data_IF_188529104488
#
_entry.id   IF_188529104488
#
_cell.length_a   1.000
_cell.length_b   1.000
_cell.length_c   1.000
_cell.angle_alpha   90.00
_cell.angle_beta   90.00
_cell.angle_gamma   90.00
#
_symmetry.space_group_name_H-M   'P 1'
#
loop_
_entity.id
_entity.type
_entity.pdbx_description
1 polymer ?
#
# COMPACT_ATOMS: atom_id res chain seq x y z
N UNK A 1 -16.74 -5.08 19.25
CA UNK A 1 -17.40 -5.50 17.44
C UNK A 1 -18.07 -4.27 17.31
N UNK A 2 -19.10 -3.83 18.38
CA UNK A 2 -20.21 -2.31 18.15
C UNK A 2 -19.21 -1.49 17.45
N UNK A 3 -18.29 -1.49 18.36
CA UNK A 3 -17.18 0.02 18.14
C UNK A 3 -16.99 0.41 17.12
N UNK A 4 -16.37 -1.20 16.61
CA UNK A 4 -15.70 -0.96 14.55
C UNK A 4 -17.00 -0.53 13.54
N UNK A 5 -18.01 -1.35 14.07
CA UNK A 5 -19.36 -0.77 13.19
C UNK A 5 -19.66 0.58 13.51
N UNK A 6 -20.05 1.39 14.79
CA UNK A 6 -20.37 2.56 14.82
C UNK A 6 -19.04 3.62 13.96
N UNK A 7 -17.45 3.53 13.84
CA UNK A 7 -16.57 3.98 13.38
C UNK A 7 -16.64 3.78 11.84
N UNK A 8 -17.22 2.76 11.35
CA UNK A 8 -17.33 2.35 10.08
C UNK A 8 -18.35 3.12 9.57
N UNK A 9 -19.80 2.86 10.01
CA UNK A 9 -20.68 3.78 9.97
C UNK A 9 -20.62 5.38 9.69
N UNK A 10 -19.58 5.58 11.02
CA UNK A 10 -19.15 7.55 10.49
C UNK A 10 -18.32 7.51 9.41
N UNK A 11 -17.29 6.53 9.30
CA UNK A 11 -16.67 6.64 7.86
C UNK A 11 -17.40 6.76 6.62
N UNK A 12 -17.88 6.10 6.36
CA UNK A 12 -19.33 5.62 5.55
C UNK A 12 -20.35 6.70 5.26
N UNK A 13 -20.49 7.52 6.09
CA UNK A 13 -21.80 8.64 6.46
C UNK A 13 -20.87 9.91 5.86
N UNK A 14 -19.92 9.56 6.29
CA UNK A 14 -19.26 11.32 5.99
C UNK A 14 -18.27 11.20 4.68
N UNK A 15 -17.87 10.22 4.37
CA UNK A 15 -17.76 9.51 2.99
C UNK A 15 -18.85 10.34 1.92
N UNK A 16 -20.36 9.70 2.33
CA UNK A 16 -21.23 10.23 1.64
C UNK A 16 -21.55 11.22 1.23
N UNK A 17 -21.42 12.07 2.34
CA UNK A 17 -21.98 13.62 2.75
C UNK A 17 -20.71 14.35 1.89
N UNK A 18 -19.76 14.22 2.02
CA UNK A 18 -18.66 14.55 0.97
C UNK A 18 -18.61 14.77 -0.32
N UNK A 19 -18.92 12.99 -0.92
CA UNK A 19 -18.87 13.07 -2.34
C UNK A 19 -20.22 12.55 -3.44
N UNK A 20 -20.86 12.34 -2.28
CA UNK A 20 -22.45 12.23 -2.84
C UNK A 20 -23.42 13.08 -2.37
N UNK A 21 -24.59 13.98 -3.43
CA UNK A 21 -25.62 14.44 -2.48
C UNK A 21 -26.56 13.09 -2.33
N UNK A 22 -27.17 12.97 -1.44
CA UNK A 22 -28.08 11.93 -0.70
C UNK A 22 -29.17 12.48 -1.28
N UNK A 23 -29.57 13.75 -2.00
CA UNK A 23 -30.88 14.30 -2.20
C UNK A 23 -31.31 14.15 -3.88
N UNK A 24 -29.86 13.66 -4.41
CA UNK A 24 -29.56 12.88 -5.76
C UNK A 24 -29.55 11.73 -6.42
N UNK A 25 -30.47 10.73 -5.96
CA UNK A 25 -30.16 9.71 -6.47
C UNK A 25 -29.09 9.23 -7.70
N UNK A 26 -27.84 9.27 -7.30
CA UNK A 26 -26.74 10.21 -8.33
C UNK A 26 -26.06 8.82 -9.25
N UNK A 27 -26.89 7.46 -8.96
CA UNK A 27 -26.81 6.19 -9.71
C UNK A 27 -27.76 6.47 -10.41
N UNK A 28 -29.57 6.88 -10.34
CA UNK A 28 -30.44 6.72 -10.72
C UNK A 28 -30.88 5.32 -10.63
N UNK A 29 -31.12 4.68 -11.94
CA UNK A 29 -31.38 3.26 -12.83
C UNK A 29 -29.86 2.99 -13.03
N UNK A 30 -28.33 3.32 -12.86
CA UNK A 30 -27.55 3.05 -13.32
C UNK A 30 -27.24 1.85 -12.51
N UNK A 31 -27.26 0.56 -12.93
CA UNK A 31 -26.70 -0.48 -11.82
C UNK A 31 -25.39 -1.02 -12.44
N UNK A 32 -24.28 -0.61 -13.33
CA UNK A 32 -23.51 -1.23 -14.16
C UNK A 32 -22.36 -1.72 -13.03
N UNK A 33 -21.87 -1.01 -11.16
CA UNK A 33 -21.20 -1.23 -10.58
C UNK A 33 -21.90 -2.22 -9.93
N UNK A 34 -23.14 -2.97 -10.45
CA UNK A 34 -23.99 -4.33 -9.55
C UNK A 34 -23.64 -5.30 -10.80
N UNK A 35 -23.08 -4.90 -11.85
CA UNK A 35 -22.64 -6.50 -12.77
C UNK A 35 -21.69 -7.16 -12.37
N UNK A 36 -21.25 -8.21 -12.89
CA UNK A 36 -20.41 -9.36 -13.08
C UNK A 36 -18.88 -8.87 -14.10
N UNK A 37 -19.23 -7.72 -14.36
CA UNK A 37 -17.95 -6.96 -15.52
C UNK A 37 -17.21 -6.44 -14.46
N UNK A 38 -17.96 -6.09 -13.37
CA UNK A 38 -17.07 -5.45 -12.35
C UNK A 38 -16.30 -5.96 -11.52
N UNK A 39 -15.19 -5.96 -11.72
CA UNK A 39 -13.80 -6.87 -10.99
C UNK A 39 -13.50 -6.09 -9.54
N UNK A 40 -14.40 -5.86 -8.47
CA UNK A 40 -14.07 -5.90 -7.25
C UNK A 40 -13.40 -6.49 -6.70
N UNK A 41 -12.91 -5.59 -5.82
CA UNK A 41 -11.29 -7.09 -4.96
C UNK A 41 -12.84 -7.86 -3.74
N UNK A 42 -12.24 -9.15 -3.19
CA UNK A 42 -12.84 -9.56 -2.10
C UNK A 42 -13.16 -8.88 -0.97
N UNK A 43 -14.96 -9.10 -0.50
CA UNK A 43 -14.81 -8.26 0.68
C UNK A 43 -13.67 -8.34 2.02
N UNK A 44 -13.67 -7.52 2.83
CA UNK A 44 -13.10 -7.30 3.85
C UNK A 44 -13.54 -8.17 5.13
N UNK A 45 -13.00 -8.79 5.92
CA UNK A 45 -13.90 -9.25 7.37
C UNK A 45 -14.85 -7.96 7.79
N UNK A 46 -14.57 -6.78 7.95
CA UNK A 46 -14.84 -5.50 8.50
C UNK A 46 -16.46 -5.97 7.71
N UNK A 47 -16.38 -5.49 5.94
CA UNK A 47 -17.48 -4.98 5.87
C UNK A 47 -18.24 -6.35 5.71
N UNK A 48 -17.85 -7.59 5.66
CA UNK A 48 -18.82 -8.55 5.69
C UNK A 48 -19.65 -8.57 6.98
N UNK A 49 -18.76 -8.49 8.26
CA UNK A 49 -19.61 -8.98 9.24
C UNK A 49 -20.43 -7.08 9.56
N UNK A 50 -20.41 -6.60 8.97
CA UNK A 50 -21.16 -4.97 8.93
C UNK A 50 -22.43 -5.73 8.13
N UNK A 51 -22.22 -5.64 7.20
CA UNK A 51 -23.56 -5.82 6.15
C UNK A 51 -24.18 -7.47 6.62
N UNK A 52 -23.73 -8.23 7.22
CA UNK A 52 -24.31 -9.49 7.78
C UNK A 52 -25.12 -8.96 8.79
N UNK A 53 -24.81 -7.83 9.82
CA UNK A 53 -25.51 -7.49 10.82
C UNK A 53 -26.56 -6.71 10.38
N UNK A 54 -26.08 -5.88 9.43
CA UNK A 54 -27.38 -4.98 8.76
C UNK A 54 -28.49 -6.02 8.42
N UNK A 55 -28.06 -6.98 7.56
CA UNK A 55 -29.16 -8.03 7.09
C UNK A 55 -29.81 -8.64 7.85
N UNK A 56 -29.51 -9.11 9.20
CA UNK A 56 -30.15 -9.31 10.22
C UNK A 56 -30.89 -8.18 10.82
N UNK A 57 -30.92 -7.45 11.22
CA UNK A 57 -31.48 -6.07 11.38
C UNK A 57 -32.40 -6.21 10.86
N UNK A 58 -32.36 -5.91 9.42
CA UNK A 58 -33.93 -5.80 8.68
C UNK A 58 -34.12 -7.12 8.00
N UNK A 59 -33.95 -8.11 8.40
CA UNK A 59 -34.60 -9.23 8.03
C UNK A 59 -34.88 -9.45 6.42
N UNK A 60 -33.55 -9.00 5.93
CA UNK A 60 -33.48 -9.21 4.72
C UNK A 60 -32.86 -10.39 4.07
N UNK A 61 -32.66 -10.32 3.15
CA UNK A 61 -32.41 -11.73 1.74
C UNK A 61 -31.85 -11.04 0.87
N UNK A 62 -30.50 -12.09 -0.19
CA UNK A 62 -30.20 -12.90 0.87
C UNK A 62 -29.31 -12.73 1.80
N UNK A 63 -28.51 -14.13 2.15
CA UNK A 63 -27.33 -13.87 3.55
C UNK A 63 -26.61 -13.36 3.13
N UNK A 64 -25.29 -13.22 3.86
CA UNK A 64 -23.58 -12.09 2.99
C UNK A 64 -22.92 -13.86 2.55
N UNK A 65 -23.09 -14.61 2.56
CA UNK A 65 -22.34 -15.60 1.64
C UNK A 65 -23.01 -15.74 0.48
N UNK A 66 -23.89 -15.55 0.18
CA UNK A 66 -24.48 -14.98 -1.14
C UNK A 66 -23.63 -14.20 -1.89
N UNK A 67 -23.45 -13.55 -1.23
CA UNK A 67 -22.99 -12.07 -1.40
C UNK A 67 -20.96 -12.18 -1.78
N UNK A 68 -20.88 -13.31 -0.82
CA UNK A 68 -19.13 -13.04 -0.87
C UNK A 68 -19.04 -14.10 -1.99
N UNK A 69 -20.15 -15.30 -2.38
CA UNK A 69 -19.50 -16.33 -3.54
C UNK A 69 -19.41 -15.41 -5.14
N UNK A 70 -20.98 -14.20 -5.00
CA UNK A 70 -20.62 -13.55 -6.18
C UNK A 70 -19.77 -12.25 -6.25
N UNK A 71 -19.24 -12.42 -4.94
CA UNK A 71 -17.88 -10.98 -4.96
C UNK A 71 -16.72 -11.97 -5.33
N UNK A 72 -16.68 -13.69 -5.41
CA UNK A 72 -15.09 -14.22 -5.43
C UNK A 72 -15.41 -14.79 -7.51
N UNK A 73 -16.97 -15.65 -7.50
CA UNK A 73 -16.95 -15.82 -8.77
C UNK A 73 -17.62 -15.56 -9.81
N UNK A 74 -18.75 -14.63 -9.78
CA UNK A 74 -19.26 -13.64 -10.61
C UNK A 74 -20.46 -14.54 -11.20
N UNK A 75 -21.08 -16.01 -10.75
CA UNK A 75 -21.90 -17.12 -11.11
C UNK A 75 -23.09 -15.88 -11.71
N UNK A 76 -23.51 -14.54 -11.55
CA UNK A 76 -25.13 -14.07 -11.74
C UNK A 76 -24.52 -12.84 -12.51
N UNK A 77 -25.26 -12.65 -13.54
CA UNK A 77 -25.32 -10.97 -14.44
C UNK A 77 -25.34 -9.87 -13.54
N UNK A 78 -25.83 -9.83 -12.16
CA UNK A 78 -26.10 -8.88 -10.96
C UNK A 78 -25.76 -9.56 -9.75
N UNK A 79 -25.27 -8.52 -8.89
CA UNK A 79 -25.26 -8.54 -7.51
C UNK A 79 -26.90 -8.96 -6.94
N UNK A 80 -26.04 -9.80 -6.19
CA UNK A 80 -27.31 -10.67 -5.10
C UNK A 80 -28.29 -9.91 -4.52
N UNK A 81 -28.05 -7.96 -4.43
CA UNK A 81 -28.75 -6.99 -3.69
C UNK A 81 -29.15 -6.14 -4.31
N UNK A 82 -29.19 -6.12 -5.89
CA UNK A 82 -29.55 -5.50 -6.62
C UNK A 82 -30.81 -6.10 -7.16
N UNK A 83 -31.97 -5.01 -7.51
CA UNK A 83 -33.08 -5.41 -8.05
C UNK A 83 -33.60 -3.81 -8.86
N UNK A 84 -33.47 -4.13 -10.14
CA UNK A 84 -33.87 -2.90 -10.83
C UNK A 84 -35.46 -1.91 -10.89
N UNK A 85 -36.37 -2.46 -10.12
CA UNK A 85 -37.04 -1.87 -9.68
C UNK A 85 -37.42 -1.35 -8.16
N UNK A 86 -36.20 -2.02 -7.40
CA UNK A 86 -36.30 -1.83 -5.85
C UNK A 86 -35.25 -0.97 -5.53
N UNK A 87 -34.11 -1.37 -6.27
CA UNK A 87 -32.40 -0.59 -6.19
C UNK A 87 -31.70 -1.63 -5.11
N UNK A 88 -30.68 -1.09 -4.35
CA UNK A 88 -29.74 -2.04 -3.81
C UNK A 88 -30.12 -1.95 -2.16
N UNK A 89 -30.73 -3.05 -1.83
CA UNK A 89 -30.91 -3.51 -0.76
C UNK A 89 -29.81 -3.14 0.66
N UNK A 90 -28.69 -2.94 0.47
CA UNK A 90 -27.35 -3.02 1.01
C UNK A 90 -26.87 -1.57 0.79
N UNK A 91 -27.68 -0.74 -0.07
CA UNK A 91 -27.06 0.27 -0.21
C UNK A 91 -26.68 1.23 0.82
N UNK A 92 -27.31 1.42 2.38
CA UNK A 92 -26.68 2.72 3.56
C UNK A 92 -25.46 1.61 3.80
N UNK A 93 -25.19 0.44 3.59
CA UNK A 93 -23.75 -0.27 3.87
C UNK A 93 -23.16 -0.84 3.32
N UNK A 94 -23.16 -0.15 1.78
CA UNK A 94 -22.17 -0.92 0.72
C UNK A 94 -20.70 -0.60 1.20
N UNK A 95 -20.08 -1.84 0.34
CA UNK A 95 -18.75 -1.72 0.43
C UNK A 95 -17.85 -0.80 0.10
N UNK A 96 -17.24 -0.20 0.76
CA UNK A 96 -15.79 1.16 0.06
C UNK A 96 -15.66 1.05 -1.42
N UNK A 97 -15.48 -0.20 -1.88
CA UNK A 97 -15.43 -0.04 -3.36
C UNK A 97 -16.50 0.00 -4.39
N UNK A 98 -17.82 -0.21 -3.90
CA UNK A 98 -18.95 0.39 -4.28
C UNK A 98 -18.91 1.49 -3.94
N UNK A 99 -18.48 2.33 -2.72
CA UNK A 99 -19.15 3.84 -2.72
C UNK A 99 -17.69 4.55 -3.64
N UNK A 100 -16.31 4.07 -3.89
CA UNK A 100 -15.48 4.77 -4.91
C UNK A 100 -15.75 4.39 -6.30
N UNK A 101 -16.67 3.60 -6.61
CA UNK A 101 -17.13 3.65 -7.91
C UNK A 101 -18.00 4.77 -8.89
N UNK A 102 -17.37 4.59 -10.20
CA UNK A 102 -17.87 6.36 -10.58
C UNK A 102 -17.01 7.37 -10.73
N UNK A 103 -16.61 7.80 -9.24
CA UNK A 103 -15.92 8.98 -9.00
C UNK A 103 -14.51 8.79 -9.08
N UNK A 104 -13.96 8.02 -8.39
CA UNK A 104 -12.69 7.44 -8.41
C UNK A 104 -12.25 6.29 -9.28
N UNK A 105 -11.27 6.71 -10.33
CA UNK A 105 -10.78 6.28 -11.80
C UNK A 105 -8.95 6.27 -11.27
N UNK A 106 -8.98 4.56 -11.25
CA UNK A 106 -7.83 3.84 -11.34
C UNK A 106 -7.74 3.26 -12.46
N UNK A 107 -6.34 3.14 -12.74
CA UNK A 107 -5.48 2.45 -13.92
C UNK A 107 -5.97 1.11 -14.15
N UNK A 108 -6.76 0.96 -15.39
CA UNK A 108 -7.38 -0.06 -16.21
C UNK A 108 -8.77 -0.69 -15.85
N UNK A 109 -9.53 0.32 -14.64
CA UNK A 109 -10.94 0.53 -14.28
C UNK A 109 -11.26 0.54 -15.79
N UNK A 110 -12.72 -0.51 -15.81
CA UNK A 110 -13.64 -0.31 -16.96
C UNK A 110 -14.42 1.18 -17.35
N UNK A 111 -14.38 1.65 -18.77
CA UNK A 111 -15.02 2.84 -18.64
C UNK A 111 -16.47 2.91 -18.34
N UNK A 112 -16.48 4.37 -17.92
CA UNK A 112 -17.55 4.80 -17.52
C UNK A 112 -19.00 4.42 -18.82
N UNK A 113 -19.99 4.51 -18.38
CA UNK A 113 -21.12 4.53 -19.40
C UNK A 113 -21.18 5.79 -19.63
N UNK A 114 -21.34 6.08 -20.95
CA UNK A 114 -22.39 7.12 -21.34
C UNK A 114 -23.09 8.19 -20.59
N UNK A 115 -24.21 7.19 -19.70
CA UNK A 115 -24.96 7.91 -19.16
C UNK A 115 -24.45 7.95 -17.70
N UNK A 116 -23.31 7.84 -17.40
CA UNK A 116 -22.94 7.92 -16.05
C UNK A 116 -22.60 9.20 -15.11
N UNK A 117 -23.37 9.19 -14.50
CA UNK A 117 -23.36 10.76 -14.05
C UNK A 117 -21.62 11.24 -13.74
N UNK A 118 -21.04 10.65 -12.96
CA UNK A 118 -19.84 10.32 -12.65
C UNK A 118 -18.64 10.94 -13.75
N UNK A 119 -19.63 10.49 -15.27
CA UNK A 119 -18.50 10.76 -16.57
C UNK A 119 -17.85 12.06 -16.55
N UNK A 120 -18.58 12.99 -16.20
CA UNK A 120 -17.99 14.11 -16.48
C UNK A 120 -16.86 14.57 -14.85
N UNK A 121 -16.80 14.32 -14.03
CA UNK A 121 -16.71 14.41 -12.67
C UNK A 121 -15.58 13.59 -12.43
N UNK A 122 -15.37 11.97 -12.63
CA UNK A 122 -14.61 11.18 -12.40
C UNK A 122 -13.06 11.66 -12.41
N UNK A 123 -12.62 11.39 -10.76
CA UNK A 123 -11.14 12.13 -10.83
C UNK A 123 -10.25 10.71 -10.66
N UNK A 124 -8.81 10.80 -11.64
CA UNK A 124 -7.93 9.69 -11.70
C UNK A 124 -7.04 9.78 -10.60
N UNK A 125 -7.01 8.78 -10.14
CA UNK A 125 -6.29 8.28 -8.39
C UNK A 125 -5.30 6.85 -9.31
N UNK A 126 -4.37 7.37 -8.28
CA UNK A 126 -3.28 6.47 -8.54
C UNK A 126 -2.73 5.70 -7.07
N UNK A 127 -1.85 4.21 -6.79
CA UNK A 127 -2.25 4.01 -5.43
C UNK A 127 -1.30 4.81 -4.42
N UNK A 128 -0.45 5.78 -5.42
CA UNK A 128 0.86 6.60 -4.99
C UNK A 128 -0.25 8.00 -4.00
N UNK A 129 -1.15 8.17 -4.83
CA UNK A 129 -1.94 9.72 -4.70
C UNK A 129 -3.75 9.65 -3.96
N UNK A 130 -4.01 7.92 -3.75
CA UNK A 130 -5.36 8.13 -3.70
C UNK A 130 -5.57 8.61 -2.24
N UNK A 131 -4.63 8.33 -0.99
CA UNK A 131 -4.94 8.96 0.23
C UNK A 131 -5.14 10.48 0.69
N UNK A 132 -4.22 11.07 -0.16
CA UNK A 132 -4.64 12.51 -0.82
C UNK A 132 -5.92 13.01 -1.20
N UNK A 133 -6.12 12.12 -2.16
CA UNK A 133 -7.48 12.44 -2.86
C UNK A 133 -8.70 12.29 -2.47
N UNK A 134 -9.00 10.82 -1.70
CA UNK A 134 -9.92 10.35 -1.19
C UNK A 134 -9.89 10.34 0.51
N UNK A 135 -10.17 11.03 0.80
CA UNK A 135 -9.99 11.92 1.73
C UNK A 135 -10.50 10.66 3.12
N UNK A 136 -11.56 9.44 2.86
CA UNK A 136 -11.71 8.80 4.65
C UNK A 136 -11.02 7.29 4.14
N UNK A 137 -10.25 7.38 2.62
CA UNK A 137 -9.71 6.14 2.97
C UNK A 137 -8.19 5.88 3.56
N UNK A 138 -7.68 6.77 4.38
CA UNK A 138 -6.58 6.05 5.16
C UNK A 138 -7.44 5.75 6.51
N UNK A 139 -8.51 6.20 6.99
CA UNK A 139 -9.23 6.16 8.33
C UNK A 139 -10.04 4.47 7.96
N UNK A 140 -10.39 4.53 6.56
CA UNK A 140 -11.10 3.25 6.52
C UNK A 140 -10.00 1.95 6.23
N UNK A 141 -8.85 1.64 5.73
CA UNK A 141 -7.97 0.89 5.92
C UNK A 141 -7.17 0.81 6.96
N UNK A 142 -7.16 1.56 7.94
CA UNK A 142 -6.78 1.55 8.96
C UNK A 142 -7.84 0.70 10.34
N UNK A 143 -8.85 0.86 10.15
CA UNK A 143 -9.83 0.37 10.32
C UNK A 143 -9.77 -1.04 10.19
N UNK A 144 -9.90 -1.31 9.06
CA UNK A 144 -10.00 -2.55 9.03
C UNK A 144 -8.98 -3.51 8.71
N UNK A 145 -7.74 -2.93 9.02
CA UNK A 145 -6.69 -3.58 9.20
C UNK A 145 -6.21 -4.07 10.89
N UNK A 146 -7.28 -2.75 11.63
CA UNK A 146 -7.55 -3.15 13.16
C UNK A 146 -8.57 -4.02 13.55
N UNK A 147 -9.87 -4.56 12.26
CA UNK A 147 -10.57 -5.54 12.55
C UNK A 147 -9.80 -6.53 11.97
N UNK A 148 -9.23 -7.00 11.34
CA UNK A 148 -8.20 -8.17 11.19
C UNK A 148 -7.87 -8.77 12.48
N UNK A 149 -6.58 -7.52 13.07
CA UNK A 149 -6.17 -7.79 14.27
C UNK A 149 -7.18 -8.29 15.28
N UNK A 150 -8.12 -7.43 15.70
CA UNK A 150 -9.35 -7.75 16.16
C UNK A 150 -10.06 -9.06 16.16
N UNK A 151 -9.95 -9.85 15.02
CA UNK A 151 -10.76 -10.83 14.50
C UNK A 151 -9.42 -12.55 14.76
N UNK A 152 -8.28 -11.69 15.03
CA UNK A 152 -7.35 -12.98 14.48
C UNK A 152 -7.36 -13.78 15.85
N UNK A 153 -7.51 -14.89 15.87
CA UNK A 153 -7.94 -16.51 16.44
C UNK A 153 -6.57 -17.33 17.14
N UNK A 154 -5.03 -16.97 16.54
CA UNK A 154 -3.80 -17.52 16.80
C UNK A 154 -3.16 -16.82 16.25
N UNK A 155 -1.72 -17.14 16.82
CA UNK A 155 -0.63 -16.27 16.81
C UNK A 155 0.04 -15.95 15.07
N UNK A 156 -0.56 -16.86 14.46
CA UNK A 156 -0.10 -16.86 13.40
C UNK A 156 -1.22 -15.78 11.99
N UNK A 157 -2.67 -15.62 12.58
CA UNK A 157 -3.52 -14.60 11.79
C UNK A 157 -3.33 -13.58 13.01
N UNK A 158 -2.70 -13.26 13.89
CA UNK A 158 -1.92 -11.67 14.78
C UNK A 158 -1.14 -11.26 14.22
N UNK A 159 0.11 -12.36 13.52
CA UNK A 159 1.37 -11.89 12.96
C UNK A 159 1.00 -11.55 11.69
N UNK A 160 -0.09 -11.98 11.22
CA UNK A 160 -0.96 -11.69 9.72
C UNK A 160 -1.10 -9.95 9.57
N UNK A 161 -1.68 -9.74 10.85
CA UNK A 161 -2.79 -8.56 10.87
C UNK A 161 -1.50 -7.46 11.56
N UNK A 162 0.01 -8.19 12.04
CA UNK A 162 -0.20 -7.05 12.47
C UNK A 162 1.07 -6.53 11.73
N UNK A 163 1.60 -7.08 10.55
CA UNK A 163 1.93 -6.61 9.46
C UNK A 163 1.23 -5.82 8.47
N UNK A 164 0.21 -6.80 7.98
CA UNK A 164 -0.65 -5.60 7.07
C UNK A 164 -1.23 -3.98 8.10
N UNK A 165 -1.46 -4.27 9.21
CA UNK A 165 -1.56 -2.78 9.94
C UNK A 165 -0.29 -1.83 9.88
N UNK A 166 0.82 -2.40 10.02
CA UNK A 166 2.50 -2.21 10.04
C UNK A 166 2.58 -1.29 8.66
N UNK A 167 2.24 -2.22 7.43
CA UNK A 167 2.93 -1.61 6.33
C UNK A 167 1.46 -0.92 5.73
N UNK A 168 0.19 -0.73 6.16
CA UNK A 168 -0.66 0.47 6.07
C UNK A 168 -0.22 1.51 6.67
N UNK A 169 0.09 1.55 7.99
CA UNK A 169 0.60 2.77 8.67
C UNK A 169 1.73 3.43 7.27
N UNK A 170 2.78 2.31 7.06
CA UNK A 170 3.73 3.23 6.26
C UNK A 170 3.48 3.45 4.69
N UNK A 171 2.56 3.10 4.58
CA UNK A 171 2.04 3.80 3.21
C UNK A 171 1.59 5.00 3.75
N UNK A 172 1.15 5.80 4.65
CA UNK A 172 0.53 6.49 5.24
C UNK A 172 1.56 7.80 5.84
N UNK A 173 2.68 7.25 5.82
CA UNK A 173 3.58 8.14 6.50
C UNK A 173 3.52 8.53 7.60
N UNK A 174 3.02 7.45 8.26
CA UNK A 174 2.99 7.35 10.31
C UNK A 174 3.69 6.05 10.73
N UNK A 175 5.06 6.21 10.90
CA UNK A 175 6.40 5.39 10.80
C UNK A 175 5.82 5.22 12.76
N UNK A 176 5.81 5.79 13.26
CA UNK A 176 5.75 5.47 14.85
C UNK A 176 4.43 4.61 14.79
N UNK A 177 3.33 4.86 14.49
CA UNK A 177 1.98 3.70 14.80
C UNK A 177 2.80 2.85 13.86
N UNK A 178 3.41 2.24 12.81
CA UNK A 178 3.92 1.46 11.80
C UNK A 178 5.32 0.28 12.68
N UNK A 179 6.11 1.23 13.61
CA UNK A 179 7.16 0.82 15.11
C UNK A 179 6.69 0.38 15.70
N UNK A 180 5.44 0.66 16.12
CA UNK A 180 4.67 -0.17 17.51
C UNK A 180 4.40 -1.30 17.09
N UNK A 181 3.59 -1.68 15.96
CA UNK A 181 2.86 -3.04 15.44
C UNK A 181 4.28 -3.53 14.97
N UNK A 182 5.07 -3.16 14.01
CA UNK A 182 5.95 -4.11 14.04
C UNK A 182 7.08 -4.91 15.42
N UNK A 183 7.17 -3.86 16.10
CA UNK A 183 7.77 -4.31 17.59
C UNK A 183 6.89 -5.69 18.37
N UNK A 184 5.81 -5.32 18.19
CA UNK A 184 4.49 -6.51 18.48
C UNK A 184 5.03 -7.71 17.87
N UNK A 185 4.92 -7.71 16.47
CA UNK A 185 5.56 -8.74 15.69
C UNK A 185 6.44 -9.48 15.53
N UNK A 186 7.56 -8.51 15.84
CA UNK A 186 8.75 -9.33 16.36
C UNK A 186 9.39 -9.63 17.72
N UNK A 187 7.82 -9.81 18.97
CA UNK A 187 8.21 -10.35 19.69
C UNK A 187 7.55 -11.42 19.48
N UNK A 188 6.41 -11.89 18.49
CA UNK A 188 5.73 -12.99 18.42
C UNK A 188 6.56 -13.35 17.31
N UNK A 189 7.00 -13.09 16.51
CA UNK A 189 8.02 -14.07 15.65
C UNK A 189 9.27 -13.23 14.88
N UNK A 190 10.14 -13.09 15.75
CA UNK A 190 11.17 -12.60 15.46
C UNK A 190 12.30 -13.13 14.86
N UNK A 191 11.99 -14.02 13.59
CA UNK A 191 12.84 -14.43 12.48
C UNK A 191 11.71 -14.14 11.25
N UNK A 192 10.64 -13.92 11.67
CA UNK A 192 9.62 -13.20 10.59
C UNK A 192 10.55 -12.46 9.43
N UNK A 193 10.75 -12.86 8.03
CA UNK A 193 11.42 -12.12 7.30
C UNK A 193 10.46 -10.73 6.98
N UNK A 194 9.40 -10.34 7.26
CA UNK A 194 8.87 -9.49 6.83
C UNK A 194 8.43 -8.56 7.82
N UNK A 195 8.79 -8.97 8.84
CA UNK A 195 8.57 -8.06 10.29
C UNK A 195 10.01 -7.25 10.12
N UNK A 196 11.17 -8.37 9.98
CA UNK A 196 12.51 -7.64 10.18
C UNK A 196 12.78 -6.49 8.92
N UNK A 197 12.32 -6.78 7.62
CA UNK A 197 12.21 -6.47 6.46
C UNK A 197 11.85 -4.50 6.74
N UNK A 198 10.46 -5.01 7.26
CA UNK A 198 9.79 -3.62 7.56
C UNK A 198 10.25 -2.81 8.50
N UNK A 199 10.98 -3.56 9.67
CA UNK A 199 11.56 -2.79 10.76
C UNK A 199 13.13 -2.20 10.37
N UNK A 200 13.44 -2.94 9.64
CA UNK A 200 14.89 -2.23 8.93
C UNK A 200 14.28 -0.97 8.11
N UNK A 201 13.46 -0.93 6.95
CA UNK A 201 12.70 0.34 6.76
C UNK A 201 12.23 1.21 7.60
N UNK A 202 11.66 1.26 8.73
CA UNK A 202 11.21 1.64 9.79
C UNK A 202 12.53 2.66 10.70
N UNK A 203 13.60 1.72 10.83
CA UNK A 203 14.37 1.95 11.59
C UNK A 203 15.51 3.13 10.41
N UNK A 204 15.38 2.45 9.22
CA UNK A 204 16.19 3.51 8.17
C UNK A 204 15.04 4.81 8.31
N UNK A 205 13.55 5.23 8.19
CA UNK A 205 13.29 6.31 8.49
C UNK A 205 13.23 7.45 9.99
N UNK A 206 13.24 6.62 11.06
CA UNK A 206 13.67 7.26 12.54
C UNK A 206 15.67 7.49 12.30
N UNK A 207 16.29 7.21 11.50
CA UNK A 207 17.29 8.13 11.59
C UNK A 207 18.90 7.00 12.12
N UNK A 208 17.90 6.00 12.21
CA UNK A 208 18.03 4.61 13.47
C UNK A 208 19.53 3.77 12.60
N UNK A 209 20.16 3.62 11.60
CA UNK A 209 21.10 3.38 10.78
C UNK A 209 21.44 1.88 11.06
N UNK A 210 22.16 1.86 11.83
CA UNK A 210 22.48 0.70 12.90
C UNK A 210 21.36 -0.46 12.72
N UNK A 211 20.32 0.01 13.74
CA UNK A 211 19.15 -1.07 13.71
C UNK A 211 18.74 -1.27 12.51
N UNK A 212 18.45 0.12 11.36
CA UNK A 212 18.25 -0.46 9.66
C UNK A 212 19.00 -1.74 9.35
N UNK A 213 20.16 -1.60 9.40
CA UNK A 213 21.47 -2.54 8.74
C UNK A 213 21.11 -3.09 9.46
N UNK A 214 21.05 -3.96 10.75
CA UNK A 214 20.97 -5.27 11.42
C UNK A 214 19.02 -5.53 11.32
N UNK A 215 18.25 -4.89 11.00
CA UNK A 215 17.10 -5.78 10.57
C UNK A 215 17.01 -6.01 9.15
N UNK A 216 17.62 -5.01 8.67
CA UNK A 216 17.70 -5.57 6.94
C UNK A 216 18.93 -7.07 6.31
N UNK A 217 19.72 -6.88 7.13
CA UNK A 217 20.55 -8.02 7.09
C UNK A 217 20.13 -9.30 7.61
N UNK A 218 19.32 -9.25 9.06
CA UNK A 218 18.94 -9.97 9.11
C UNK A 218 17.60 -10.68 8.56
N UNK A 219 16.72 -9.85 7.63
CA UNK A 219 15.35 -10.65 6.84
C UNK A 219 16.82 -10.99 5.73
N UNK A 220 17.64 -10.98 5.06
CA UNK A 220 18.30 -11.37 3.97
C UNK A 220 18.73 -12.65 4.26
N UNK A 221 19.29 -12.39 5.56
CA UNK A 221 19.59 -14.20 6.13
C UNK A 221 18.41 -15.09 5.52
N UNK A 222 17.39 -14.67 6.63
CA UNK A 222 16.29 -15.39 6.57
C UNK A 222 15.36 -15.74 5.24
N UNK A 223 16.26 -15.22 3.74
CA UNK A 223 16.39 -15.77 2.53
C UNK A 223 14.99 -14.43 2.15
N UNK A 224 15.07 -13.38 2.47
CA UNK A 224 14.06 -12.18 2.32
C UNK A 224 13.80 -11.81 1.17
N UNK A 225 15.12 -12.18 -0.29
CA UNK A 225 15.05 -11.29 -1.25
C UNK A 225 13.91 -12.32 -2.01
N UNK A 226 13.25 -13.06 -1.83
CA UNK A 226 12.57 -13.66 -2.63
C UNK A 226 11.40 -13.20 -2.53
N UNK A 227 11.03 -12.43 -1.30
CA UNK A 227 9.67 -11.64 -1.12
C UNK A 227 9.99 -10.51 -1.57
N UNK A 228 10.95 -10.03 -1.13
CA UNK A 228 11.45 -8.32 -1.38
C UNK A 228 12.25 -8.86 -2.28
N UNK A 229 12.28 -8.25 -3.60
CA UNK A 229 13.89 -8.50 -4.56
C UNK A 229 14.08 -7.17 -4.36
N UNK A 230 14.10 -6.01 -3.14
CA UNK A 230 14.03 -4.62 -3.32
C UNK A 230 15.39 -4.55 -2.06
N UNK A 231 15.18 -5.83 -1.40
CA UNK A 231 16.20 -5.40 0.04
C UNK A 231 17.19 -5.22 0.19
N UNK A 232 17.99 -5.69 -1.20
CA UNK A 232 19.70 -5.24 -1.51
C UNK A 232 19.17 -4.03 -1.69
N UNK A 233 18.96 -3.61 -2.71
CA UNK A 233 19.21 -1.50 -2.98
C UNK A 233 18.34 -1.12 -1.72
N UNK A 234 17.45 -1.56 -0.89
CA UNK A 234 17.69 -0.89 0.37
C UNK A 234 18.06 -1.06 1.81
N UNK A 235 19.31 -1.79 1.44
CA UNK A 235 20.57 -1.93 2.22
C UNK A 235 21.49 -0.88 2.04
N UNK A 236 21.62 -1.22 0.55
CA UNK A 236 22.30 0.01 -0.03
C UNK A 236 22.26 1.18 -0.06
N UNK A 237 21.13 1.97 0.42
CA UNK A 237 20.78 3.09 0.90
C UNK A 237 20.96 3.15 1.92
N UNK A 238 20.91 2.09 2.51
CA UNK A 238 21.35 2.08 4.10
C UNK A 238 22.61 2.79 4.16
N UNK A 239 23.56 1.78 3.98
CA UNK A 239 24.02 2.33 3.92
C UNK A 239 25.61 3.66 3.34
N UNK A 240 24.87 4.07 2.36
CA UNK A 240 24.82 5.59 1.85
C UNK A 240 24.69 6.36 3.00
N UNK A 241 23.36 6.37 3.41
CA UNK A 241 22.69 7.33 4.51
C UNK A 241 23.61 6.99 6.05
N UNK A 242 24.41 5.93 6.18
CA UNK A 242 25.64 5.75 7.11
C UNK A 242 26.65 6.74 6.57
N UNK A 243 27.67 6.90 5.49
CA UNK A 243 28.37 7.85 5.04
C UNK A 243 28.26 8.96 4.80
N UNK A 244 26.94 9.06 4.36
CA UNK A 244 26.16 10.99 4.48
C UNK A 244 26.05 11.48 5.48
N UNK A 245 25.20 10.20 7.01
CA UNK A 245 25.51 10.94 8.41
C UNK A 245 26.67 11.32 9.34
N UNK A 246 27.72 10.40 8.78
CA UNK A 246 28.90 10.52 9.45
C UNK A 246 29.81 11.07 8.87
N UNK A 247 29.92 12.03 7.43
CA UNK A 247 30.16 12.88 5.99
C UNK A 247 31.77 13.17 7.17
N UNK A 248 31.17 14.18 8.01
CA UNK A 248 32.65 15.10 8.48
C UNK A 248 33.33 14.39 9.68
N UNK A 249 33.01 13.15 10.38
CA UNK A 249 33.31 12.60 11.14
C UNK A 249 34.37 11.01 10.91
N UNK A 250 33.62 10.49 9.96
CA UNK A 250 34.28 9.17 8.99
C UNK A 250 35.47 9.94 8.75
N UNK A 251 36.66 8.53 9.19
CA UNK A 251 37.87 8.90 8.73
C UNK A 251 37.39 8.06 7.41
N UNK A 252 38.27 8.40 6.18
CA UNK A 252 38.68 8.05 4.87
C UNK A 252 38.32 6.27 4.57
N UNK A 253 38.76 5.53 5.32
CA UNK A 253 38.96 4.38 5.40
C UNK A 253 37.98 3.81 5.56
N UNK A 254 37.05 3.88 6.27
CA UNK A 254 35.63 3.35 7.00
C UNK A 254 34.34 4.45 6.13
N UNK A 255 34.99 5.14 5.56
CA UNK A 255 33.78 5.99 4.54
C UNK A 255 34.12 4.71 3.69
N UNK A 256 35.16 4.81 2.82
CA UNK A 256 35.18 4.04 1.65
C UNK A 256 34.51 2.16 1.82
N UNK A 257 35.17 2.00 3.13
CA UNK A 257 34.70 0.57 3.19
C UNK A 257 32.97 0.41 3.13
N UNK A 258 32.25 1.46 4.04
CA UNK A 258 30.75 1.84 3.85
C UNK A 258 30.29 1.61 2.25
N UNK A 259 31.21 2.86 1.56
CA UNK A 259 30.99 2.42 -0.12
C UNK A 259 31.19 1.30 -0.78
N UNK A 260 31.89 0.59 -0.16
CA UNK A 260 32.17 -0.82 -0.99
C UNK A 260 30.84 -1.23 -0.50
N UNK A 261 30.70 -1.72 0.81
CA UNK A 261 29.40 -2.27 0.95
C UNK A 261 28.64 -2.19 0.12
N UNK A 262 28.11 -0.66 0.20
CA UNK A 262 26.71 -0.03 -0.40
C UNK A 262 26.64 -0.45 -2.36
N UNK A 263 28.05 -0.63 -2.69
CA UNK A 263 28.73 -1.16 -4.21
C UNK A 263 28.00 -2.45 -4.78
N UNK A 264 28.64 -3.40 -2.99
CA UNK A 264 28.24 -4.64 -3.64
C UNK A 264 27.04 -5.20 -3.97
N UNK A 265 26.36 -4.65 -2.47
CA UNK A 265 24.95 -5.41 -2.11
C UNK A 265 24.04 -4.17 -3.45
N UNK A 266 24.32 -3.27 -4.19
CA UNK A 266 23.48 -2.55 -5.16
C UNK A 266 23.90 -3.66 -6.52
N UNK A 267 24.85 -4.15 -6.84
CA UNK A 267 25.37 -5.00 -7.52
C UNK A 267 24.88 -6.35 -7.66
N UNK A 268 24.31 -6.66 -6.29
CA UNK A 268 23.54 -8.01 -6.24
C UNK A 268 22.21 -7.50 -6.25
N UNK A 269 21.57 -6.89 -5.86
CA UNK A 269 20.38 -6.13 -6.25
C UNK A 269 19.84 -6.43 -7.43
N UNK A 270 20.98 -6.67 -8.97
CA UNK A 270 21.18 -6.44 -10.20
C UNK A 270 21.30 -7.96 -10.85
N UNK A 271 21.73 -8.38 -10.04
CA UNK A 271 21.78 -10.20 -10.51
C UNK A 271 20.04 -10.87 -10.29
N UNK A 272 19.63 -10.17 -9.26
CA UNK A 272 18.20 -10.58 -8.97
C UNK A 272 16.94 -9.65 -9.84
N UNK A 273 17.34 -8.77 -10.07
CA UNK A 273 16.48 -8.17 -11.11
C UNK A 273 16.95 -7.08 -11.82
N UNK A 274 17.39 -7.23 -13.12
CA UNK A 274 18.69 -6.20 -13.88
C UNK A 274 18.27 -4.87 -14.13
N UNK A 275 17.00 -4.26 -14.46
CA UNK A 275 16.22 -3.06 -14.41
C UNK A 275 15.94 -2.21 -13.14
N UNK A 276 16.14 -2.98 -12.09
CA UNK A 276 15.69 -2.40 -10.82
C UNK A 276 16.38 -1.02 -10.74
N UNK A 277 15.50 0.35 -10.61
CA UNK A 277 15.62 1.50 -10.99
C UNK A 277 16.21 2.04 -9.70
N UNK A 278 16.20 1.17 -8.44
CA UNK A 278 16.90 1.78 -7.08
C UNK A 278 17.76 1.12 -6.47
N UNK A 279 18.65 0.31 -7.65
CA UNK A 279 20.60 0.35 -7.74
C UNK A 279 20.57 0.83 -8.78
N UNK A 280 20.88 1.15 -9.70
CA UNK A 280 21.25 1.84 -10.18
C UNK A 280 21.26 3.36 -9.75
N UNK A 281 20.27 3.92 -9.32
CA UNK A 281 20.55 5.17 -8.41
C UNK A 281 21.13 5.34 -7.54
N UNK A 282 21.16 3.86 -6.57
CA UNK A 282 21.99 3.78 -5.28
C UNK A 282 23.76 4.00 -5.66
N UNK A 283 23.96 3.21 -7.13
CA UNK A 283 25.00 3.12 -7.99
C UNK A 283 25.49 4.30 -8.03
N UNK A 284 24.49 5.03 -8.78
CA UNK A 284 25.44 6.27 -9.33
C UNK A 284 25.95 7.23 -7.84
N UNK A 285 24.88 7.51 -6.63
CA UNK A 285 25.76 8.00 -5.53
C UNK A 285 26.11 7.52 -4.92
N UNK A 286 26.86 6.22 -5.25
CA UNK A 286 28.20 5.36 -4.92
C UNK A 286 29.83 6.49 -5.96
N UNK A 287 29.22 6.12 -6.58
CA UNK A 287 29.94 7.05 -8.02
C UNK A 287 30.08 8.61 -7.94
N UNK A 288 29.67 9.17 -7.30
CA UNK A 288 29.16 10.43 -6.74
C UNK A 288 29.75 10.28 -6.23
N UNK A 289 29.60 9.83 -4.82
CA UNK A 289 30.43 10.11 -3.32
C UNK A 289 32.04 9.61 -3.49
N UNK A 290 32.56 8.91 -4.43
CA UNK A 290 33.72 8.48 -4.84
C UNK A 290 34.32 9.40 -5.97
N UNK A 291 33.67 10.90 -6.46
CA UNK A 291 34.06 11.98 -7.38
C UNK A 291 34.35 11.25 -8.59
N UNK A 292 33.53 10.15 -8.90
CA UNK A 292 33.61 9.93 -10.24
C UNK A 292 32.44 9.73 -11.07
N UNK A 293 32.46 11.49 -11.18
CA UNK A 293 31.66 11.99 -12.68
C UNK A 293 30.73 11.23 -13.85
N UNK A 294 32.04 10.77 -14.16
CA UNK A 294 31.60 10.29 -15.92
C UNK A 294 30.68 9.38 -15.53
N UNK A 295 30.80 8.25 -14.56
CA UNK A 295 30.20 6.76 -14.06
C UNK A 295 28.39 7.44 -13.83
N UNK A 296 28.99 8.11 -12.30
CA UNK A 296 27.52 8.65 -11.95
C UNK A 296 26.43 9.07 -13.05
N UNK A 297 26.94 10.40 -13.90
CA UNK A 297 26.45 10.53 -15.35
C UNK A 297 25.45 9.20 -15.55
N UNK A 298 26.62 8.62 -16.16
CA UNK A 298 26.29 7.40 -17.24
C UNK A 298 25.05 6.75 -16.39
N UNK A 299 25.18 6.41 -15.15
CA UNK A 299 24.09 5.46 -14.42
C UNK A 299 23.13 6.26 -14.24
N UNK A 300 22.82 7.92 -13.58
CA UNK A 300 21.63 8.29 -13.70
C UNK A 300 20.78 8.57 -15.06
N UNK A 301 21.78 8.61 -16.11
CA UNK A 301 21.08 8.18 -17.17
C UNK A 301 20.35 7.08 -17.91
N UNK A 302 20.80 6.16 -16.98
CA UNK A 302 20.28 4.67 -17.49
C UNK A 302 19.21 4.63 -16.30
N UNK A 303 18.85 5.27 -15.33
CA UNK A 303 17.86 5.24 -14.34
C UNK A 303 16.71 5.96 -15.07
N UNK A 304 16.87 7.06 -15.51
CA UNK A 304 16.32 7.88 -16.66
C UNK A 304 15.81 6.81 -17.93
N UNK A 305 16.58 6.15 -18.65
CA UNK A 305 16.40 5.13 -19.51
C UNK A 305 15.20 4.09 -19.36
N UNK A 306 14.80 4.19 -17.78
CA UNK A 306 14.17 2.97 -17.35
C UNK A 306 12.97 3.92 -16.91
N UNK A 307 13.00 4.91 -16.32
CA UNK A 307 11.84 5.68 -15.59
C UNK A 307 12.20 7.16 -16.06
N UNK A 308 11.54 7.59 -17.15
CA UNK A 308 11.72 8.83 -17.66
C UNK A 308 11.69 9.63 -16.75
N UNK A 309 10.39 10.13 -15.73
CA UNK A 309 10.55 11.04 -14.90
C UNK A 309 10.63 10.66 -13.54
N UNK A 310 11.65 10.00 -13.32
CA UNK A 310 12.35 9.86 -12.23
C UNK A 310 13.44 10.84 -11.74
N UNK A 311 12.52 11.77 -11.01
CA UNK A 311 12.97 13.37 -10.54
C UNK A 311 14.36 13.59 -9.85
N UNK A 312 14.61 12.31 -8.77
CA UNK A 312 15.62 12.61 -8.42
C UNK A 312 16.84 12.50 -9.31
N UNK A 313 17.11 11.51 -9.99
CA UNK A 313 18.14 11.18 -11.74
C UNK A 313 17.90 12.62 -12.44
N UNK A 314 17.26 13.47 -12.51
CA UNK A 314 16.94 14.51 -13.09
C UNK A 314 17.26 15.86 -12.35
N UNK A 315 17.27 16.02 -11.29
CA UNK A 315 18.25 16.70 -10.25
C UNK A 315 19.56 16.48 -10.36
N UNK A 316 20.01 15.67 -10.05
CA UNK A 316 21.32 14.95 -9.53
C UNK A 316 22.00 15.44 -11.05
N UNK A 317 21.35 15.30 -12.37
CA UNK A 317 22.42 15.51 -13.85
C UNK A 317 22.59 16.92 -13.62
N UNK A 318 21.43 17.94 -13.57
CA UNK A 318 21.83 19.23 -13.36
C UNK A 318 22.41 20.03 -12.11
N UNK A 319 22.97 19.01 -11.46
CA UNK A 319 24.48 19.81 -10.57
C UNK A 319 25.34 19.18 -10.86
N UNK A 320 25.51 17.92 -11.03
CA UNK A 320 26.79 17.15 -11.40
C UNK A 320 27.54 17.70 -12.14
#
# INVERSE_FOLDING_TARGET
MEVFFEVLKKIYDNFDREYFDVRLNSCGECFTCCTSEMRYPPLSKLEADFIDEFLKQHKAKPDIDVFKRYMTYRDTPLCSYFEKNKGCTIYPVRPMYCKLFGLFRFKGNVPLPGACVFKKKALRVTPHNMYKIIKYLPEFYELKCKYDLFKSGNDKERLEALIRLAREYIKQDREEESYLYLKEGEKLAPEDVRVNFYLGVIYRYKNNIEKAIYHTEKAIDLGGVKYFPEIYSSLGFIYLDMVDMQFNVLLDIKRNELLNKAYEVLNKSREFEENMVNSYLGLAFVANSRCDKERAIELFEKVLSIEPGNTIALKMLEII
#
